data_IF_008722443965
#
_entry.id   IF_008722443965
#
_cell.length_a   1.000
_cell.length_b   1.000
_cell.length_c   1.000
_cell.angle_alpha   90.00
_cell.angle_beta   90.00
_cell.angle_gamma   90.00
#
_symmetry.space_group_name_H-M   'P 1'
#
loop_
_entity.id
_entity.type
_entity.pdbx_description
1 polymer ?
#
# COMPACT_ATOMS: atom_id res chain seq x y z
N UNK A 1 -11.88 -12.41 -0.84
CA UNK A 1 -11.20 -13.97 -0.65
C UNK A 1 -10.13 -13.86 0.51
N UNK A 2 -9.03 -13.22 -0.47
CA UNK A 2 -7.44 -12.96 0.71
C UNK A 2 -7.60 -12.53 2.12
N UNK A 3 -8.23 -11.17 2.37
CA UNK A 3 -8.48 -10.99 3.87
C UNK A 3 -9.33 -11.83 4.57
N UNK A 4 -9.76 -13.08 4.31
CA UNK A 4 -11.07 -13.85 5.29
C UNK A 4 -10.15 -14.74 5.49
N UNK A 5 -8.87 -15.25 4.72
CA UNK A 5 -7.89 -16.70 4.84
C UNK A 5 -6.59 -16.37 5.01
N UNK A 6 -6.04 -14.97 5.19
CA UNK A 6 -5.31 -14.94 5.64
C UNK A 6 -4.72 -14.03 7.47
N UNK A 7 -3.55 -14.46 8.27
CA UNK A 7 -3.21 -13.54 8.92
C UNK A 7 -2.96 -12.34 8.79
N UNK A 8 -1.51 -12.15 7.63
CA UNK A 8 -1.17 -11.25 7.22
C UNK A 8 -0.84 -11.67 5.49
N UNK A 9 -0.66 -9.83 4.95
CA UNK A 9 -0.59 -10.01 3.57
C UNK A 9 0.50 -9.55 3.05
N UNK A 10 1.67 -9.99 1.97
CA UNK A 10 2.24 -9.02 1.60
C UNK A 10 1.85 -8.57 0.44
N UNK A 11 2.44 -7.80 -0.13
CA UNK A 11 1.75 -7.18 -1.67
C UNK A 11 3.22 -6.79 -2.50
N UNK A 12 3.27 -7.99 -3.66
CA UNK A 12 4.29 -7.70 -4.25
C UNK A 12 4.20 -6.92 -5.92
N UNK A 13 5.00 -6.15 -6.11
CA UNK A 13 4.81 -5.15 -7.39
C UNK A 13 6.46 -5.55 -8.61
N UNK A 14 5.76 -5.62 -9.89
CA UNK A 14 7.36 -5.69 -10.17
C UNK A 14 8.57 -6.68 -9.62
N UNK A 15 8.13 -7.88 -9.25
CA UNK A 15 9.03 -8.87 -8.36
C UNK A 15 9.87 -8.31 -7.05
N UNK A 16 8.73 -7.57 -6.65
CA UNK A 16 9.71 -6.96 -4.89
C UNK A 16 8.53 -6.94 -4.52
N UNK A 17 8.29 -7.45 -3.11
CA UNK A 17 7.66 -7.39 -2.10
C UNK A 17 7.68 -5.72 -1.87
N UNK A 18 6.59 -4.88 -1.48
CA UNK A 18 6.50 -3.69 -1.59
C UNK A 18 5.90 -3.13 0.04
N UNK A 19 4.82 -4.08 0.30
CA UNK A 19 4.12 -3.72 1.48
C UNK A 19 3.87 -5.37 2.37
N UNK A 20 3.91 -5.56 3.71
CA UNK A 20 3.59 -6.50 4.12
C UNK A 20 3.13 -5.69 5.64
N UNK A 21 1.62 -6.63 5.84
CA UNK A 21 1.12 -6.11 7.22
C UNK A 21 0.18 -7.57 7.63
N UNK A 22 0.02 -7.33 9.59
CA UNK A 22 -1.46 -7.95 9.83
C UNK A 22 -2.21 -7.44 8.49
N UNK A 23 -3.21 -8.27 8.55
CA UNK A 23 -4.14 -8.32 7.70
C UNK A 23 -5.04 -7.33 7.60
N UNK A 24 -5.99 -6.86 8.69
CA UNK A 24 -6.81 -5.76 9.20
C UNK A 24 -6.06 -4.25 9.29
N UNK A 25 -4.52 -4.84 9.76
CA UNK A 25 -3.76 -3.26 9.45
C UNK A 25 -3.98 -3.06 7.89
N UNK A 26 -3.50 -3.69 7.20
CA UNK A 26 -3.43 -4.03 6.07
C UNK A 26 -4.14 -2.88 5.32
N UNK A 27 -5.85 -3.33 5.63
CA UNK A 27 -6.90 -3.07 4.86
C UNK A 27 -7.12 -1.45 5.19
N UNK A 28 -6.63 -1.36 6.58
CA UNK A 28 -7.32 -0.17 7.75
C UNK A 28 -6.60 0.97 7.11
N UNK A 29 -5.09 0.42 7.17
CA UNK A 29 -3.85 2.01 7.14
C UNK A 29 -2.99 0.89 5.92
N UNK A 30 -3.39 0.93 4.63
CA UNK A 30 -2.48 0.68 3.81
C UNK A 30 -1.50 1.73 3.06
N UNK A 31 -0.20 1.48 3.49
CA UNK A 31 0.98 2.35 3.52
C UNK A 31 1.45 2.85 2.00
N UNK A 32 1.55 1.63 1.35
CA UNK A 32 2.50 1.68 -0.09
C UNK A 32 0.84 2.17 -1.03
N UNK A 33 1.82 3.49 -1.84
CA UNK A 33 0.68 4.10 -2.94
C UNK A 33 0.14 2.44 -3.99
N UNK A 34 0.81 1.59 -4.20
CA UNK A 34 0.24 0.93 -5.32
C UNK A 34 -0.78 -0.38 -4.36
N UNK A 35 -0.62 -0.41 -3.07
CA UNK A 35 -1.56 -0.98 -2.16
C UNK A 35 -2.69 -0.32 -1.74
N UNK A 36 -2.94 1.04 -2.03
CA UNK A 36 -3.81 1.81 -1.35
C UNK A 36 -4.52 1.80 -3.02
N UNK A 37 -4.23 2.02 -4.29
CA UNK A 37 -4.14 1.87 -5.90
C UNK A 37 -4.95 0.67 -5.77
N UNK A 38 -4.28 -1.07 -5.28
CA UNK A 38 -5.60 -2.08 -5.66
C UNK A 38 -6.62 -2.39 -4.35
N UNK A 39 -6.13 -1.67 -3.35
CA UNK A 39 -7.81 -1.95 -2.50
C UNK A 39 -8.78 -0.77 -2.50
N UNK A 40 -8.78 0.26 -3.64
CA UNK A 40 -9.60 0.99 -4.02
C UNK A 40 -10.31 0.89 -4.63
N UNK A 41 -9.72 -0.44 -5.74
CA UNK A 41 -10.23 -1.29 -6.71
C UNK A 41 -11.40 -2.05 -6.15
N UNK A 42 -11.33 -2.85 -4.98
CA UNK A 42 -12.08 -3.55 -4.93
C UNK A 42 -13.49 -2.90 -4.39
N UNK A 43 -14.37 -3.72 -4.94
CA UNK A 43 -15.90 -3.98 -5.49
C UNK A 43 -16.63 -3.90 -4.35
N UNK A 44 -17.21 -3.07 -4.34
CA UNK A 44 -18.29 -2.63 -3.15
C UNK A 44 -19.69 -3.22 -3.16
N UNK A 45 -20.17 -3.75 -2.85
CA UNK A 45 -21.71 -4.40 -2.70
C UNK A 45 -22.55 -3.73 -2.99
N UNK A 46 -22.65 -2.56 -2.73
CA UNK A 46 -23.80 -1.27 -2.85
C UNK A 46 -23.63 -0.94 -4.48
N UNK A 47 -24.61 -1.22 -5.61
CA UNK A 47 -24.21 -0.03 -6.97
C UNK A 47 -24.22 0.82 -6.91
N UNK A 48 -24.76 2.04 -5.75
CA UNK A 48 -24.98 3.47 -5.83
C UNK A 48 -23.76 3.89 -5.63
N UNK A 49 -22.91 3.31 -4.31
CA UNK A 49 -21.57 3.41 -3.76
C UNK A 49 -20.58 3.14 -5.33
N UNK A 50 -20.46 2.01 -5.69
CA UNK A 50 -19.44 1.29 -6.62
C UNK A 50 -19.93 2.35 -7.73
N UNK A 51 -20.65 2.78 -8.23
CA UNK A 51 -20.99 3.48 -9.45
C UNK A 51 -20.19 5.28 -9.02
N UNK A 52 -20.11 5.48 -7.79
CA UNK A 52 -19.33 7.12 -7.72
C UNK A 52 -18.19 6.40 -7.33
N UNK A 53 -17.95 5.62 -7.43
CA UNK A 53 -16.12 5.27 -6.38
C UNK A 53 -15.27 5.66 -7.56
N UNK A 54 -13.88 5.90 -6.62
CA UNK A 54 -13.00 6.98 -7.32
C UNK A 54 -11.39 5.62 -7.14
N UNK A 55 -11.59 5.21 -7.71
CA UNK A 55 -10.33 4.71 -7.93
C UNK A 55 -8.84 4.91 -7.96
N UNK A 56 -8.40 4.83 -7.37
CA UNK A 56 -7.00 5.62 -6.90
C UNK A 56 -5.72 5.01 -8.02
N UNK A 57 -5.21 5.89 -8.80
CA UNK A 57 -4.43 5.14 -9.96
C UNK A 57 -2.78 5.52 -9.82
N UNK A 58 -1.93 4.47 -8.93
CA UNK A 58 -0.82 4.14 -8.96
C UNK A 58 0.26 4.95 -10.08
N UNK A 59 1.11 6.08 -9.67
CA UNK A 59 1.81 6.49 -10.24
C UNK A 59 3.05 6.16 -10.00
N UNK A 60 4.02 5.85 -10.10
CA UNK A 60 5.35 5.53 -10.01
C UNK A 60 6.24 6.96 -9.95
N UNK A 61 6.17 7.63 -11.11
CA UNK A 61 6.96 8.92 -11.56
C UNK A 61 6.32 10.18 -9.93
N UNK A 62 5.10 9.74 -10.05
CA UNK A 62 4.73 11.24 -9.04
C UNK A 62 5.31 10.21 -7.27
N UNK A 63 5.53 9.06 -6.79
CA UNK A 63 5.64 8.53 -5.82
C UNK A 63 6.79 7.93 -5.33
N UNK A 64 8.03 7.79 -6.36
CA UNK A 64 9.45 7.39 -6.46
C UNK A 64 10.53 8.01 -6.94
N UNK A 65 9.58 9.01 -7.11
CA UNK A 65 10.89 9.86 -8.41
C UNK A 65 12.18 10.26 -7.99
N UNK A 66 12.55 9.93 -6.58
CA UNK A 66 13.73 10.16 -5.74
C UNK A 66 14.63 8.88 -5.57
N UNK A 67 14.21 7.71 -6.14
CA UNK A 67 14.79 6.65 -5.96
C UNK A 67 16.18 6.20 -6.25
N UNK A 68 16.42 7.22 -7.31
CA UNK A 68 18.30 7.13 -7.85
C UNK A 68 19.16 8.16 -7.36
N UNK A 69 18.45 8.91 -6.34
CA UNK A 69 19.21 9.77 -5.06
C UNK A 69 18.76 9.01 -3.87
N UNK A 70 18.06 8.77 -3.78
CA UNK A 70 17.19 8.00 -1.70
C UNK A 70 16.62 6.19 -2.20
N UNK A 71 17.35 5.83 -2.27
CA UNK A 71 16.92 4.15 -3.03
C UNK A 71 16.19 3.70 -1.35
N UNK A 72 14.66 3.00 -1.85
CA UNK A 72 14.39 2.35 -0.65
C UNK A 72 14.68 1.07 -0.13
N UNK A 73 14.62 1.07 0.93
CA UNK A 73 15.18 0.16 1.93
C UNK A 73 13.66 -0.64 2.45
N UNK A 74 13.63 -1.90 2.58
CA UNK A 74 12.80 -3.13 3.40
C UNK A 74 12.89 -2.62 4.88
N UNK A 75 11.40 -1.54 5.24
CA UNK A 75 11.64 -0.81 6.55
C UNK A 75 10.68 -1.54 7.60
N UNK A 76 10.89 -1.36 8.76
CA UNK A 76 9.18 -1.32 9.63
C UNK A 76 9.13 -0.03 10.58
N UNK A 77 8.00 0.13 9.69
CA UNK A 77 7.25 1.34 9.25
C UNK A 77 6.64 1.47 10.82
N UNK A 78 5.90 0.87 11.28
CA UNK A 78 5.02 0.09 12.67
C UNK A 78 5.39 -0.95 13.42
N UNK A 79 5.05 -1.25 14.01
CA UNK A 79 5.44 -3.02 14.79
C UNK A 79 4.88 -3.84 14.06
N UNK A 80 5.46 -4.89 13.08
CA UNK A 80 4.84 -5.80 12.41
C UNK A 80 4.11 -5.54 10.85
N UNK A 81 4.47 -4.17 10.42
CA UNK A 81 4.16 -3.88 8.94
C UNK A 81 5.21 -3.01 8.60
N UNK A 82 5.55 -3.87 7.53
CA UNK A 82 7.05 -3.51 6.52
C UNK A 82 6.36 -2.98 5.44
N UNK A 83 7.41 -1.95 4.84
CA UNK A 83 7.42 -1.13 3.64
C UNK A 83 8.59 -0.86 2.77
N UNK A 84 8.37 -1.07 1.91
CA UNK A 84 9.90 -0.82 1.13
C UNK A 84 9.75 0.90 0.05
N UNK A 85 10.17 1.64 1.51
CA UNK A 85 10.11 3.10 1.29
C UNK A 85 11.47 3.45 1.65
N UNK A 86 11.97 5.17 1.08
CA UNK A 86 12.88 5.30 1.78
C UNK A 86 12.62 6.47 2.70
N UNK A 87 13.69 7.21 3.58
CA UNK A 87 13.50 8.26 4.46
C UNK A 87 12.27 9.14 4.31
N UNK A 88 12.16 9.78 2.97
CA UNK A 88 11.57 10.66 2.55
C UNK A 88 9.55 10.19 3.00
N UNK A 89 9.71 8.96 2.14
CA UNK A 89 8.60 8.16 2.04
C UNK A 89 8.18 8.00 3.60
N UNK A 90 8.83 7.48 4.23
CA UNK A 90 8.67 6.54 5.54
C UNK A 90 8.21 8.11 6.53
N UNK A 91 8.66 8.97 6.33
CA UNK A 91 8.26 10.10 7.07
C UNK A 91 6.39 10.53 6.53
N UNK A 92 6.18 10.25 5.58
CA UNK A 92 4.94 10.84 4.81
C UNK A 92 4.05 9.99 5.50
N UNK A 93 4.29 8.45 5.41
CA UNK A 93 3.59 7.41 5.71
C UNK A 93 3.40 7.16 7.14
N UNK A 94 4.06 7.93 8.21
CA UNK A 94 4.07 8.01 9.52
C UNK A 94 3.17 9.58 9.74
N UNK A 95 2.84 10.27 8.74
CA UNK A 95 2.43 11.74 9.54
C UNK A 95 0.78 11.25 8.98
N UNK A 96 0.54 10.47 8.43
CA UNK A 96 -1.18 10.18 7.95
C UNK A 96 -2.01 9.46 9.12
#
# INVERSE_FOLDING_TARGET
VVRFISDRIAVIHKGKIVELAETEILFANPMYPYTKSLLSAIPTPNPRVERNKKIEVYDPGKYHYDYDKNPPEWVEAEPGHFVLANERELKEYKSK
#
